data_IF_038681237123
#
_entry.id   IF_038681237123
#
_cell.length_a   1.000
_cell.length_b   1.000
_cell.length_c   1.000
_cell.angle_alpha   90.00
_cell.angle_beta   90.00
_cell.angle_gamma   90.00
#
_symmetry.space_group_name_H-M   'P 1'
#
loop_
_entity.id
_entity.type
_entity.pdbx_description
1 polymer ?
#
# COMPACT_ATOMS: atom_id res chain seq x y z
N UNK A 1 23.46 10.95 6.21
CA UNK A 1 22.09 10.97 6.11
C UNK A 1 21.82 10.25 4.93
N UNK A 2 22.94 10.68 3.57
CA UNK A 2 22.67 10.02 2.03
C UNK A 2 22.22 8.49 2.05
N UNK A 3 22.99 7.80 3.36
CA UNK A 3 23.69 6.42 2.66
C UNK A 3 22.00 5.86 3.37
N UNK A 4 21.14 6.53 4.25
CA UNK A 4 20.25 6.11 4.77
C UNK A 4 18.94 6.47 3.70
N UNK A 5 19.23 7.43 3.45
CA UNK A 5 18.17 7.93 2.15
C UNK A 5 18.08 6.49 0.86
N UNK A 6 19.57 7.00 0.62
CA UNK A 6 19.89 5.67 -0.71
C UNK A 6 19.52 4.14 0.50
N UNK A 7 19.62 4.01 1.03
CA UNK A 7 18.95 2.16 1.39
C UNK A 7 17.53 2.13 2.22
N UNK A 8 16.97 3.20 2.14
CA UNK A 8 15.60 3.01 2.65
C UNK A 8 15.01 3.32 1.30
N UNK A 9 15.18 4.53 0.17
CA UNK A 9 14.58 4.25 -1.07
C UNK A 9 15.29 2.89 -1.89
N UNK A 10 15.94 2.05 -1.73
CA UNK A 10 15.87 0.92 -2.39
C UNK A 10 15.38 -0.23 -1.68
N UNK A 11 14.62 -0.10 -0.63
CA UNK A 11 13.68 -0.91 0.50
C UNK A 11 12.60 -0.72 -0.10
N UNK A 12 12.11 0.80 -0.18
CA UNK A 12 10.68 0.73 -0.88
C UNK A 12 10.82 0.62 -2.29
N UNK A 13 11.24 0.86 -2.66
CA UNK A 13 11.46 0.32 -4.02
C UNK A 13 11.14 -1.07 -4.33
N UNK A 14 12.03 -2.03 -3.58
CA UNK A 14 11.93 -3.35 -3.49
C UNK A 14 10.27 -3.74 -3.18
N UNK A 15 10.12 -3.18 -2.37
CA UNK A 15 8.55 -3.52 -1.55
C UNK A 15 7.44 -3.00 -2.47
N UNK A 16 7.20 -1.82 -3.19
CA UNK A 16 6.55 -1.35 -3.97
C UNK A 16 6.47 -2.42 -5.30
N UNK A 17 7.36 -2.87 -5.79
CA UNK A 17 7.45 -4.14 -7.20
C UNK A 17 7.03 -5.46 -6.46
N UNK A 18 7.18 -5.48 -5.22
CA UNK A 18 6.61 -6.64 -4.53
C UNK A 18 5.27 -6.31 -4.88
N UNK A 19 4.88 -5.18 -4.32
CA UNK A 19 3.24 -5.15 -4.10
C UNK A 19 2.19 -5.30 -5.57
N UNK A 20 2.62 -5.03 -6.75
CA UNK A 20 2.29 -5.02 -8.21
C UNK A 20 1.61 -6.26 -8.50
N UNK A 21 2.44 -7.49 -7.90
CA UNK A 21 1.66 -8.77 -8.94
C UNK A 21 0.66 -9.14 -7.46
N UNK A 22 0.03 -8.41 -6.37
CA UNK A 22 -0.65 -8.37 -5.26
C UNK A 22 -1.75 -7.88 -5.68
N UNK A 23 -1.63 -6.58 -6.22
CA UNK A 23 -2.82 -5.64 -6.93
C UNK A 23 -3.77 -6.48 -7.97
N UNK A 24 -2.29 -6.78 -9.42
CA UNK A 24 -2.52 -7.59 -10.52
C UNK A 24 -3.72 -8.51 -10.33
N UNK A 25 -2.91 -9.32 -9.92
CA UNK A 25 -3.97 -11.00 -8.41
C UNK A 25 -5.18 -10.53 -8.06
N UNK A 26 -5.25 -9.15 -7.45
CA UNK A 26 -6.35 -8.91 -6.68
C UNK A 26 -7.62 -8.37 -7.66
N UNK A 27 -6.93 -7.67 -8.94
CA UNK A 27 -8.01 -6.93 -9.45
C UNK A 27 -8.38 -8.09 -10.80
N UNK A 28 -7.33 -8.84 -10.92
CA UNK A 28 -7.71 -10.05 -12.10
C UNK A 28 -9.00 -11.26 -11.45
N UNK A 29 -8.64 -11.33 -10.20
CA UNK A 29 -9.81 -12.28 -9.46
C UNK A 29 -10.88 -12.05 -8.62
N UNK A 30 -11.05 -10.36 -8.63
CA UNK A 30 -11.72 -9.35 -7.88
C UNK A 30 -11.74 -9.99 -7.13
N UNK A 31 -10.86 -9.91 -5.95
CA UNK A 31 -10.88 -10.05 -4.69
C UNK A 31 -9.80 -9.48 -3.90
N UNK A 32 -10.44 -8.86 -2.67
CA UNK A 32 -9.88 -8.12 -2.14
C UNK A 32 -8.55 -9.00 -1.16
N UNK A 33 -7.66 -9.47 -1.67
CA UNK A 33 -6.95 -10.29 -0.43
C UNK A 33 -6.41 -9.95 0.51
N UNK A 34 -5.93 -8.48 0.72
CA UNK A 34 -5.96 -7.65 1.88
C UNK A 34 -6.80 -7.67 3.02
N UNK A 35 -6.86 -7.97 4.65
CA UNK A 35 -7.60 -7.93 5.17
C UNK A 35 -7.73 -6.35 6.14
N UNK A 36 -8.93 -6.03 5.87
CA UNK A 36 -9.16 -4.06 6.71
C UNK A 36 -7.94 -4.08 7.64
N UNK A 37 -8.04 -4.65 8.92
CA UNK A 37 -7.13 -4.79 9.90
C UNK A 37 -5.57 -4.90 9.16
N UNK A 38 -5.11 -5.01 8.30
CA UNK A 38 -3.70 -4.97 7.79
C UNK A 38 -3.86 -4.05 7.17
N UNK A 39 -4.26 -3.34 6.20
CA UNK A 39 -4.54 -2.34 5.19
C UNK A 39 -4.47 -0.93 5.64
N UNK A 40 -5.66 -1.14 6.66
CA UNK A 40 -5.49 0.32 7.22
C UNK A 40 -4.72 1.00 7.94
N UNK A 41 -4.31 0.19 9.26
CA UNK A 41 -2.81 0.64 9.67
C UNK A 41 -1.56 0.63 9.00
N UNK A 42 -1.32 -0.18 7.72
CA UNK A 42 -0.45 0.01 7.41
C UNK A 42 0.28 1.39 5.66
N UNK A 43 -1.34 1.65 5.44
CA UNK A 43 -1.40 2.55 4.87
C UNK A 43 -0.86 4.11 5.90
N UNK A 44 -1.63 4.36 7.23
CA UNK A 44 -1.20 5.21 8.31
C UNK A 44 -0.22 5.22 8.46
N UNK A 45 0.54 4.37 8.92
CA UNK A 45 1.82 4.31 9.10
C UNK A 45 2.45 4.45 7.80
N UNK A 46 3.08 4.43 6.96
CA UNK A 46 3.48 4.55 5.26
C UNK A 46 2.98 6.58 5.44
N UNK A 47 2.09 6.55 5.79
CA UNK A 47 1.73 8.32 5.43
C UNK A 47 2.56 9.36 6.70
N UNK A 48 2.45 8.45 7.84
CA UNK A 48 3.27 8.63 9.06
C UNK A 48 5.21 8.43 8.52
N UNK A 49 5.31 7.88 8.38
CA UNK A 49 6.77 7.54 8.42
C UNK A 49 6.99 8.65 6.89
N UNK A 50 6.39 8.84 6.01
CA UNK A 50 6.11 9.78 4.90
C UNK A 50 6.73 11.23 5.16
N UNK A 51 5.96 11.59 6.33
CA UNK A 51 5.80 13.02 7.21
C UNK A 51 7.44 12.56 8.17
N UNK A 52 8.08 11.77 8.44
CA UNK A 52 8.93 11.52 9.57
C UNK A 52 10.04 12.06 8.44
N UNK A 53 10.06 10.99 7.50
CA UNK A 53 11.39 11.02 6.18
C UNK A 53 11.24 12.73 5.65
N UNK A 54 10.20 13.38 5.58
CA UNK A 54 10.20 14.70 4.94
C UNK A 54 10.78 15.19 6.04
N UNK A 55 10.46 15.67 7.07
CA UNK A 55 11.08 16.02 8.26
C UNK A 55 12.44 16.13 8.59
N UNK A 56 13.34 14.84 8.44
CA UNK A 56 14.59 14.50 8.15
C UNK A 56 15.47 15.01 7.02
N UNK A 57 14.25 15.25 6.37
CA UNK A 57 15.00 15.57 4.93
C UNK A 57 15.76 14.77 4.04
N UNK A 58 14.90 14.03 4.18
CA UNK A 58 15.23 12.19 3.08
C UNK A 58 14.23 12.25 2.03
N UNK A 59 14.94 13.23 1.09
CA UNK A 59 13.81 13.46 -0.18
C UNK A 59 13.29 12.40 -0.96
N UNK A 60 14.78 11.81 -1.25
CA UNK A 60 14.16 10.81 -2.21
C UNK A 60 13.36 9.57 -1.36
N UNK A 61 13.58 9.35 -0.31
CA UNK A 61 12.83 8.31 0.44
C UNK A 61 11.48 8.65 0.81
N UNK A 62 11.17 9.84 0.92
CA UNK A 62 10.18 10.28 1.25
C UNK A 62 8.92 10.46 -0.23
N UNK A 63 9.71 10.39 -1.22
CA UNK A 63 9.16 10.57 -2.77
C UNK A 63 8.37 8.97 -2.51
N UNK A 64 9.35 8.20 -2.77
CA UNK A 64 9.41 6.65 -3.04
C UNK A 64 7.99 6.29 -1.66
N UNK A 65 8.30 6.55 -0.84
CA UNK A 65 7.89 6.26 0.58
C UNK A 65 6.13 6.90 0.49
N UNK A 66 5.87 7.60 0.28
CA UNK A 66 4.66 8.32 -0.78
C UNK A 66 3.87 7.37 -1.58
N UNK A 67 4.61 7.21 -2.80
CA UNK A 67 4.44 6.25 -3.59
C UNK A 67 3.37 4.79 -3.25
N UNK A 68 4.41 4.13 -2.35
CA UNK A 68 4.09 3.06 -1.41
C UNK A 68 2.93 3.13 -0.86
N UNK A 69 2.84 3.92 0.09
CA UNK A 69 1.61 4.29 0.50
C UNK A 69 0.24 5.10 -0.13
N UNK A 70 0.32 5.43 -1.27
CA UNK A 70 -0.52 5.52 -2.12
C UNK A 70 -1.22 3.85 -3.00
N UNK A 71 0.07 3.05 -3.00
CA UNK A 71 -0.19 1.28 -3.67
C UNK A 71 -0.87 0.81 -2.89
N UNK A 72 -0.87 0.62 -1.27
CA UNK A 72 -1.51 0.57 -0.42
C UNK A 72 -2.24 1.31 0.12
N UNK A 73 -3.28 2.24 -0.40
CA UNK A 73 -4.57 3.07 -0.62
C UNK A 73 -5.30 2.38 -1.82
N UNK A 74 -4.47 2.32 -2.54
CA UNK A 74 -5.46 1.38 -3.58
C UNK A 74 -5.63 -0.19 -3.22
N UNK A 75 -4.81 -0.93 -2.64
CA UNK A 75 -5.05 -1.96 -2.20
C UNK A 75 -6.13 -2.23 -0.90
N UNK A 76 -6.45 -1.10 -0.35
CA UNK A 76 -7.55 -1.08 1.03
C UNK A 76 -8.58 -1.10 -0.09
N UNK A 77 -8.74 0.61 -0.99
CA UNK A 77 -9.74 0.54 -1.70
C UNK A 77 -10.02 -0.40 -2.95
N UNK A 78 -9.31 -1.18 -3.16
CA UNK A 78 -10.16 -2.64 -3.93
C UNK A 78 -10.24 -3.77 -3.13
N UNK A 79 -10.14 -3.34 -1.92
CA UNK A 79 -10.93 -4.40 -0.84
C UNK A 79 -12.60 -4.08 -0.27
N UNK A 80 -12.48 -2.67 -0.45
CA UNK A 80 -13.27 -2.09 -0.35
C UNK A 80 -14.30 -1.82 -1.19
N UNK A 81 -13.60 -2.22 -2.53
CA UNK A 81 -14.80 -1.84 -3.66
C UNK A 81 -15.37 -3.99 -3.68
N UNK A 82 -14.65 -4.93 -3.51
CA UNK A 82 -14.56 -6.49 -4.06
C UNK A 82 -15.23 -6.74 -2.25
N UNK A 83 -15.02 -6.12 -1.36
CA UNK A 83 -15.34 -7.25 -0.47
C UNK A 83 -17.12 -6.73 -0.46
N UNK A 84 -18.05 -5.95 -0.95
CA UNK A 84 -18.78 -5.25 -1.05
C UNK A 84 -19.74 -6.34 -2.19
N UNK A 85 -19.53 -6.72 -2.91
CA UNK A 85 -19.66 -7.39 -4.44
C UNK A 85 -19.67 -9.02 -3.75
N UNK A 86 -19.29 -9.59 -2.66
CA UNK A 86 -19.30 -10.87 -1.91
C UNK A 86 -20.53 -11.16 -0.83
N UNK A 87 -20.79 -9.92 -0.82
CA UNK A 87 -21.50 -9.81 0.29
C UNK A 87 -22.78 -10.01 -0.37
N UNK A 88 -23.37 -9.30 -1.23
CA UNK A 88 -24.30 -9.27 -2.31
C UNK A 88 -24.98 -10.53 -2.94
N UNK A 89 -24.02 -11.52 -3.39
CA UNK A 89 -24.03 -12.59 -3.89
C UNK A 89 -24.55 -14.22 -2.94
N UNK A 90 -23.97 -13.35 -1.51
CA UNK A 90 -24.41 -14.42 -0.31
C UNK A 90 -26.02 -13.83 0.20
N UNK A 91 -26.92 -13.06 -0.11
CA UNK A 91 -27.90 -12.23 0.42
C UNK A 91 -28.66 -12.81 -0.63
N UNK A 92 -28.53 -13.21 -1.91
CA UNK A 92 -29.55 -13.85 -2.63
C UNK A 92 -29.69 -15.41 -2.80
N UNK A 93 -28.96 -16.03 -2.38
CA UNK A 93 -28.95 -17.77 -2.25
C UNK A 93 -29.35 -18.20 -0.90
#
# INVERSE_FOLDING_TARGET
MLWQDITITIVSIVLSLAMLPQIYHGYKHKKGHVHHATSIPTVLGLFVLCFVYFSLGLIFSTVVTFLTGMLWFLLFLQRCHYGESRLEKHTES
#
